data_IF_160485037131
#
_entry.id   IF_160485037131
#
_cell.length_a   1.000
_cell.length_b   1.000
_cell.length_c   1.000
_cell.angle_alpha   90.00
_cell.angle_beta   90.00
_cell.angle_gamma   90.00
#
_symmetry.space_group_name_H-M   'P 1'
#
loop_
_entity.id
_entity.type
_entity.pdbx_description
1 polymer ?
#
# COMPACT_ATOMS: atom_id res chain seq x y z
N UNK A 1 -8.43 -11.98 13.57
CA UNK A 1 -8.79 -10.89 14.56
C UNK A 1 -10.29 -11.61 15.40
N UNK A 2 -11.25 -11.60 14.31
CA UNK A 2 -12.58 -12.56 14.54
C UNK A 2 -12.49 -13.53 15.73
N UNK A 3 -11.59 -14.79 15.51
CA UNK A 3 -11.22 -15.90 15.98
C UNK A 3 -10.45 -15.44 17.48
N UNK A 4 -9.87 -14.81 17.78
CA UNK A 4 -9.66 -14.18 19.07
C UNK A 4 -10.34 -13.63 20.17
N UNK A 5 -11.76 -13.63 19.13
CA UNK A 5 -12.88 -12.85 20.33
C UNK A 5 -12.50 -11.09 20.79
N UNK A 6 -11.76 -10.50 19.93
CA UNK A 6 -11.40 -9.19 20.67
C UNK A 6 -12.17 -8.41 19.72
N UNK A 7 -13.00 -7.46 20.55
CA UNK A 7 -13.58 -6.12 19.56
C UNK A 7 -12.80 -5.81 18.46
N UNK A 8 -12.64 -5.56 17.58
CA UNK A 8 -11.80 -4.48 16.33
C UNK A 8 -12.99 -3.11 16.01
N UNK A 9 -12.21 -2.11 16.01
CA UNK A 9 -12.74 -1.27 15.45
C UNK A 9 -12.57 -0.74 14.28
N UNK A 10 -13.54 -0.29 12.83
CA UNK A 10 -13.12 -0.50 11.85
C UNK A 10 -13.38 1.56 11.91
N UNK A 11 -12.24 2.08 11.55
CA UNK A 11 -11.98 3.89 11.28
C UNK A 11 -12.15 4.41 9.50
N UNK A 12 -12.85 4.88 9.57
CA UNK A 12 -13.21 5.34 8.22
C UNK A 12 -12.26 6.51 8.24
N UNK A 13 -11.22 6.40 6.92
CA UNK A 13 -9.87 7.46 6.44
C UNK A 13 -10.20 8.43 5.57
N UNK A 14 -9.69 9.39 5.65
CA UNK A 14 -10.34 10.26 4.28
C UNK A 14 -8.91 10.86 4.02
N UNK A 15 -8.45 11.91 2.96
CA UNK A 15 -7.38 12.19 2.23
C UNK A 15 -6.19 11.28 2.47
N UNK A 16 -6.40 10.24 2.11
CA UNK A 16 -6.13 8.63 1.63
C UNK A 16 -5.11 9.44 0.06
N UNK A 17 -5.28 10.35 -0.79
CA UNK A 17 -4.84 10.80 -2.11
C UNK A 17 -4.51 12.23 -1.52
N UNK A 18 -3.55 12.56 -1.30
CA UNK A 18 -3.38 13.97 -1.37
C UNK A 18 -3.33 14.91 -2.80
N UNK A 19 -1.90 14.09 -3.95
CA UNK A 19 -2.41 14.54 -5.26
C UNK A 19 -3.89 13.97 -5.90
N UNK A 20 -5.20 14.86 -5.79
CA UNK A 20 -6.37 14.97 -6.64
C UNK A 20 -6.09 14.74 -8.43
N UNK A 21 -5.14 15.82 -8.74
CA UNK A 21 -4.91 15.84 -9.79
C UNK A 21 -4.52 14.33 -10.76
N UNK A 22 -3.77 13.91 -9.85
CA UNK A 22 -2.83 12.25 -10.54
C UNK A 22 -3.81 11.53 -10.40
N UNK A 23 -4.44 11.82 -9.40
CA UNK A 23 -5.62 10.38 -9.26
C UNK A 23 -6.62 10.95 -10.62
N UNK A 24 -7.31 11.80 -10.87
CA UNK A 24 -8.50 12.37 -11.57
C UNK A 24 -7.69 11.77 -12.85
N UNK A 25 -6.42 12.95 -13.62
CA UNK A 25 -5.72 12.08 -14.48
C UNK A 25 -5.62 10.83 -14.81
N UNK A 26 -5.05 9.76 -14.10
CA UNK A 26 -5.30 8.24 -13.86
C UNK A 26 -6.53 7.79 -14.13
N UNK A 27 -7.49 8.12 -13.24
CA UNK A 27 -8.81 7.54 -13.91
C UNK A 27 -9.19 7.85 -15.27
N UNK A 28 -9.31 8.99 -15.89
CA UNK A 28 -9.49 9.94 -16.87
C UNK A 28 -9.10 9.01 -18.35
N UNK A 29 -7.47 8.60 -17.65
CA UNK A 29 -6.70 8.18 -18.86
C UNK A 29 -6.46 6.62 -19.24
N UNK A 30 -6.81 5.99 -17.94
CA UNK A 30 -6.97 4.73 -18.02
C UNK A 30 -8.56 4.15 -18.60
N UNK A 31 -9.39 4.61 -17.98
CA UNK A 31 -11.17 4.52 -18.43
C UNK A 31 -10.74 4.21 -19.99
N UNK A 32 -12.07 3.47 -20.93
CA UNK A 32 -12.08 3.04 -22.00
C UNK A 32 -12.17 4.36 -22.69
N UNK A 33 -13.28 5.54 -22.95
CA UNK A 33 -12.78 6.76 -23.40
C UNK A 33 -11.64 7.02 -23.91
N UNK A 34 -10.32 6.92 -23.11
CA UNK A 34 -9.06 8.28 -23.21
C UNK A 34 -7.69 7.01 -23.47
N UNK A 35 -8.04 5.70 -22.68
CA UNK A 35 -7.10 4.73 -22.97
C UNK A 35 -5.89 4.59 -23.97
N UNK A 36 -6.15 5.33 -25.07
CA UNK A 36 -5.24 5.42 -26.05
C UNK A 36 -4.18 7.03 -25.87
N UNK A 37 -4.43 7.50 -25.15
CA UNK A 37 -4.08 8.98 -24.49
C UNK A 37 -3.30 8.70 -23.53
N UNK A 38 -1.96 9.26 -23.50
CA UNK A 38 -0.46 9.06 -22.66
C UNK A 38 -0.79 9.88 -21.52
N UNK A 39 -0.70 9.49 -20.41
CA UNK A 39 -0.94 10.65 -19.12
C UNK A 39 0.59 11.39 -19.04
N UNK A 40 -0.13 12.60 -18.92
CA UNK A 40 1.17 13.67 -18.47
C UNK A 40 2.07 13.45 -17.21
N UNK A 41 3.37 13.72 -17.74
CA UNK A 41 4.34 13.28 -16.87
C UNK A 41 4.96 14.48 -16.33
N UNK A 42 5.94 13.90 -15.53
CA UNK A 42 6.94 15.36 -14.41
C UNK A 42 6.47 16.49 -14.73
N UNK A 43 7.24 17.78 -15.33
CA UNK A 43 6.77 18.96 -14.94
C UNK A 43 5.43 19.18 -15.94
N UNK A 44 5.27 18.87 -17.32
CA UNK A 44 4.03 19.09 -18.26
C UNK A 44 2.80 18.74 -16.86
N UNK A 45 3.07 17.40 -16.38
CA UNK A 45 1.52 17.13 -15.63
C UNK A 45 1.72 18.38 -14.32
N UNK A 46 2.77 18.56 -13.79
CA UNK A 46 2.50 19.89 -13.04
C UNK A 46 2.23 20.95 -13.41
N UNK A 47 1.92 21.51 -14.00
CA UNK A 47 2.07 22.71 -15.07
C UNK A 47 0.18 22.27 -15.37
N UNK A 48 -0.17 20.98 -15.71
CA UNK A 48 -1.67 20.79 -16.16
C UNK A 48 -1.70 20.82 -15.25
N UNK A 49 -1.52 20.31 -13.57
CA UNK A 49 -2.54 19.99 -12.93
C UNK A 49 -2.38 22.19 -12.27
N UNK A 50 -1.61 22.78 -12.05
CA UNK A 50 -1.68 23.86 -11.66
C UNK A 50 -2.65 25.22 -12.49
N UNK A 51 -2.24 24.85 -13.58
CA UNK A 51 -3.24 25.55 -14.50
C UNK A 51 -4.70 25.05 -14.31
N UNK A 52 -5.15 23.56 -14.24
CA UNK A 52 -6.91 23.49 -14.37
C UNK A 52 -7.35 23.92 -12.70
N UNK A 53 -6.33 23.50 -11.82
CA UNK A 53 -6.69 24.34 -10.16
C UNK A 53 -6.89 25.39 -10.33
N UNK A 54 -6.07 26.46 -10.78
CA UNK A 54 -5.88 27.73 -10.87
C UNK A 54 -7.40 27.97 -12.21
N UNK A 55 -8.08 27.83 -12.94
CA UNK A 55 -8.82 28.01 -14.04
C UNK A 55 -10.43 27.63 -13.21
N UNK A 56 -10.17 26.47 -12.30
CA UNK A 56 -11.66 25.51 -11.56
C UNK A 56 -11.52 27.03 -10.67
N UNK A 57 -10.67 27.35 -9.66
CA UNK A 57 -11.05 28.50 -8.82
C UNK A 57 -10.84 29.72 -9.42
N UNK A 58 -11.03 29.98 -10.37
CA UNK A 58 -11.45 31.60 -11.38
C UNK A 58 -12.71 31.53 -11.58
N UNK A 59 -13.68 29.72 -11.63
CA UNK A 59 -14.68 29.24 -11.31
C UNK A 59 -15.62 29.64 -10.29
N UNK A 60 -14.61 29.65 -9.04
CA UNK A 60 -15.33 29.02 -7.31
C UNK A 60 -15.29 27.99 -7.74
N UNK A 61 -14.54 26.91 -8.30
CA UNK A 61 -14.53 25.57 -8.13
C UNK A 61 -13.50 25.10 -7.36
N UNK A 62 -13.36 23.83 -6.46
CA UNK A 62 -12.07 23.65 -5.92
C UNK A 62 -11.85 21.90 -6.39
N UNK A 63 -11.02 21.38 -6.46
CA UNK A 63 -10.78 20.19 -6.99
C UNK A 63 -11.11 19.14 -5.65
N UNK A 64 -11.25 19.53 -4.60
CA UNK A 64 -11.34 18.94 -3.54
C UNK A 64 -12.83 18.51 -3.90
N UNK A 65 -13.88 19.46 -4.40
CA UNK A 65 -15.33 19.50 -4.88
C UNK A 65 -15.79 18.68 -5.89
N UNK A 66 -14.59 18.06 -6.75
CA UNK A 66 -14.97 17.13 -7.83
C UNK A 66 -15.86 15.67 -7.62
N UNK A 67 -16.04 15.53 -6.21
CA UNK A 67 -17.39 14.45 -6.28
C UNK A 67 -18.46 15.23 -6.12
N UNK A 68 -18.83 16.25 -6.50
CA UNK A 68 -20.19 16.94 -6.54
C UNK A 68 -20.39 17.13 -8.19
N UNK A 69 -21.67 16.65 -8.79
CA UNK A 69 -21.64 16.40 -9.70
C UNK A 69 -21.52 18.09 -10.75
N UNK A 70 -21.91 19.06 -10.18
CA UNK A 70 -21.91 20.21 -10.80
C UNK A 70 -20.61 20.79 -11.07
N UNK A 71 -19.73 20.34 -10.06
CA UNK A 71 -18.33 20.88 -9.97
C UNK A 71 -17.47 20.07 -11.03
N UNK A 72 -18.02 18.21 -11.04
CA UNK A 72 -17.48 17.83 -11.86
C UNK A 72 -17.82 18.29 -13.64
N UNK A 73 -18.89 18.55 -13.39
CA UNK A 73 -19.62 19.04 -14.76
C UNK A 73 -18.47 19.97 -15.64
N UNK A 74 -18.15 21.55 -14.83
CA UNK A 74 -17.39 22.42 -14.89
C UNK A 74 -15.88 22.05 -15.28
N UNK A 75 -15.99 20.89 -14.32
CA UNK A 75 -14.44 20.54 -14.74
C UNK A 75 -13.91 19.81 -16.16
N UNK A 76 -15.11 18.90 -16.56
CA UNK A 76 -14.85 18.47 -17.39
C UNK A 76 -15.17 19.48 -18.67
N UNK A 77 -16.04 20.34 -18.31
CA UNK A 77 -16.10 21.54 -19.89
C UNK A 77 -14.54 22.17 -19.72
N UNK A 78 -14.03 22.48 -18.62
CA UNK A 78 -12.64 22.84 -18.87
C UNK A 78 -12.05 22.40 -19.48
N UNK A 79 -11.69 20.99 -18.92
CA UNK A 79 -10.92 20.30 -19.81
C UNK A 79 -11.32 20.37 -21.29
N UNK A 80 -12.26 20.26 -21.95
CA UNK A 80 -12.56 20.89 -23.44
C UNK A 80 -12.22 22.08 -24.22
N UNK A 81 -11.13 22.88 -23.11
CA UNK A 81 -10.94 24.29 -23.55
C UNK A 81 -9.38 24.32 -24.32
N UNK A 82 -9.04 24.51 -25.07
CA UNK A 82 -7.77 24.64 -26.03
C UNK A 82 -6.93 25.46 -25.15
N UNK A 83 -7.01 26.40 -24.42
CA UNK A 83 -5.67 26.59 -23.34
C UNK A 83 -5.69 25.90 -22.43
N UNK A 84 -6.21 24.85 -21.63
CA UNK A 84 -6.06 23.18 -20.92
C UNK A 84 -5.25 22.70 -21.85
N UNK A 85 -5.73 22.23 -22.96
CA UNK A 85 -5.33 21.14 -23.74
C UNK A 85 -3.92 21.41 -24.09
N UNK A 86 -3.66 22.80 -24.36
CA UNK A 86 -2.32 23.15 -24.85
C UNK A 86 -1.18 22.81 -23.63
N UNK A 87 -2.09 23.02 -21.85
CA UNK A 87 -0.55 22.85 -21.38
C UNK A 87 -0.58 21.11 -21.00
N UNK A 88 -1.54 20.80 -21.31
CA UNK A 88 -1.66 18.61 -21.25
C UNK A 88 -0.77 18.37 -21.98
N UNK A 89 -0.87 18.70 -23.52
CA UNK A 89 -0.63 18.14 -24.59
C UNK A 89 0.32 19.18 -25.16
N UNK A 90 1.74 18.75 -25.26
CA UNK A 90 2.04 19.95 -26.29
C UNK A 90 2.08 19.26 -27.73
N UNK A 91 2.08 18.21 -27.85
CA UNK A 91 1.63 17.73 -29.63
C UNK A 91 -0.21 18.42 -29.77
N UNK A 92 0.15 19.15 -31.22
CA UNK A 92 -1.22 19.04 -31.54
C UNK A 92 -1.76 17.79 -32.27
N UNK A 93 -1.10 16.84 -32.78
CA UNK A 93 -2.44 15.68 -32.70
C UNK A 93 -2.88 14.85 -31.40
N UNK A 94 -2.03 14.99 -30.47
CA UNK A 94 -2.66 14.59 -29.29
C UNK A 94 -3.83 15.02 -28.64
N UNK A 95 -3.71 16.97 -29.41
CA UNK A 95 -4.98 17.32 -28.88
C UNK A 95 -6.01 17.35 -29.20
N UNK A 96 -5.91 16.98 -30.83
CA UNK A 96 -6.84 17.00 -31.58
C UNK A 96 -7.38 15.17 -31.28
N UNK A 97 -6.54 14.72 -30.86
CA UNK A 97 -7.26 13.60 -30.29
C UNK A 97 -7.95 13.38 -28.98
N UNK A 98 -7.42 14.18 -28.39
CA UNK A 98 -8.05 14.33 -27.12
C UNK A 98 -9.52 14.95 -27.32
N UNK A 99 -9.65 16.07 -27.87
CA UNK A 99 -10.72 17.24 -28.40
C UNK A 99 -11.67 16.09 -29.14
N UNK A 100 -11.54 15.36 -29.73
CA UNK A 100 -12.30 13.82 -30.46
C UNK A 100 -13.00 13.20 -29.54
N UNK A 101 -12.34 12.40 -28.51
CA UNK A 101 -12.70 11.63 -27.40
C UNK A 101 -13.33 12.14 -26.22
N UNK A 102 -12.92 13.61 -25.79
CA UNK A 102 -13.81 14.83 -25.02
C UNK A 102 -14.98 14.48 -25.53
N UNK A 103 -15.14 15.33 -26.89
CA UNK A 103 -16.60 15.42 -27.10
C UNK A 103 -17.64 14.36 -27.69
N UNK A 104 -16.99 13.48 -28.09
CA UNK A 104 -17.57 11.52 -28.44
C UNK A 104 -18.28 11.22 -26.58
N UNK A 105 -17.35 11.54 -25.29
CA UNK A 105 -17.25 10.79 -24.04
C UNK A 105 -18.88 11.47 -23.48
N UNK A 106 -20.01 10.81 -23.10
CA UNK A 106 -20.48 11.06 -22.32
C UNK A 106 -19.73 11.26 -20.66
N UNK A 107 -19.92 12.85 -20.25
CA UNK A 107 -19.54 13.16 -19.17
C UNK A 107 -20.09 12.36 -17.78
N UNK A 108 -21.68 12.22 -17.70
CA UNK A 108 -22.13 11.74 -16.96
C UNK A 108 -22.15 10.29 -16.64
N UNK A 109 -21.88 9.16 -17.81
CA UNK A 109 -21.49 8.20 -17.42
C UNK A 109 -19.71 8.27 -16.96
N UNK A 110 -18.86 8.67 -17.24
CA UNK A 110 -17.56 8.97 -16.86
C UNK A 110 -17.78 9.36 -15.28
N UNK A 111 -18.77 10.28 -15.16
CA UNK A 111 -18.77 10.71 -13.55
C UNK A 111 -18.81 9.76 -12.56
N UNK A 112 -20.77 8.96 -13.20
CA UNK A 112 -21.08 8.13 -12.22
C UNK A 112 -20.45 6.53 -12.23
N UNK A 113 -19.59 5.99 -13.12
CA UNK A 113 -19.55 5.05 -13.36
C UNK A 113 -18.04 5.01 -13.17
N UNK A 114 -16.75 6.02 -13.63
CA UNK A 114 -15.25 5.65 -13.30
C UNK A 114 -14.67 6.72 -11.61
N UNK A 115 -15.41 8.20 -11.86
CA UNK A 115 -15.21 9.13 -10.97
C UNK A 115 -15.37 8.98 -9.50
N UNK A 116 -16.85 9.40 -9.37
CA UNK A 116 -17.84 9.12 -8.34
C UNK A 116 -17.19 7.77 -7.14
N UNK A 117 -16.76 6.49 -7.32
CA UNK A 117 -16.69 5.45 -6.67
C UNK A 117 -14.93 6.23 -5.88
N UNK A 118 -14.11 6.35 -7.14
CA UNK A 118 -13.18 6.81 -6.40
C UNK A 118 -13.02 8.29 -5.51
N UNK A 119 -13.64 9.35 -5.98
CA UNK A 119 -13.53 10.53 -4.98
C UNK A 119 -13.48 10.14 -3.68
N UNK A 120 -14.31 8.97 -3.03
CA UNK A 120 -14.32 8.81 -1.63
C UNK A 120 -13.36 8.61 -0.82
N UNK A 121 -11.79 8.38 -1.49
CA UNK A 121 -10.47 8.48 -1.13
C UNK A 121 -10.02 9.92 -0.95
N UNK A 122 -10.78 10.96 -1.06
CA UNK A 122 -10.35 12.39 -0.82
C UNK A 122 -11.69 13.12 -0.30
N UNK A 123 -12.90 12.39 -0.85
CA UNK A 123 -14.28 13.05 0.42
C UNK A 123 -13.65 13.75 1.75
N UNK A 124 -14.33 15.35 1.80
CA UNK A 124 -13.67 15.95 3.08
C UNK A 124 -15.21 15.96 4.10
N UNK A 125 -16.26 16.10 3.59
CA UNK A 125 -17.11 15.88 3.98
C UNK A 125 -18.27 14.37 4.48
N UNK A 126 -17.58 13.37 4.50
CA UNK A 126 -17.61 12.03 5.23
C UNK A 126 -17.73 12.03 6.49
N UNK A 127 -18.69 12.02 7.18
CA UNK A 127 -19.02 12.15 8.95
C UNK A 127 -18.47 10.54 9.19
N UNK A 128 -17.71 11.21 10.35
CA UNK A 128 -16.93 10.44 11.46
C UNK A 128 -15.56 9.97 10.36
N UNK A 129 -15.11 10.12 9.30
CA UNK A 129 -13.59 9.92 9.10
C UNK A 129 -12.81 10.59 9.32
N UNK A 130 -11.59 10.40 9.67
CA UNK A 130 -10.36 11.02 10.33
C UNK A 130 -9.20 11.22 9.15
N UNK A 131 -8.53 12.12 9.12
CA UNK A 131 -7.51 12.51 8.05
C UNK A 131 -5.93 11.37 8.38
N UNK A 132 -5.57 10.99 7.43
CA UNK A 132 -4.39 10.29 7.96
C UNK A 132 -3.43 10.73 9.29
N UNK A 133 -2.81 12.39 9.21
CA UNK A 133 -1.90 12.64 9.72
C UNK A 133 -2.84 12.36 11.05
N UNK A 134 -3.93 13.09 11.28
CA UNK A 134 -4.59 12.69 12.51
C UNK A 134 -4.80 11.31 13.58
N UNK A 135 -5.07 10.58 12.55
CA UNK A 135 -5.24 9.16 13.02
C UNK A 135 -3.85 8.74 13.12
N UNK A 136 -2.92 8.70 12.14
CA UNK A 136 -1.22 8.08 12.66
C UNK A 136 -1.27 8.97 14.12
N UNK A 137 -1.19 10.28 14.26
CA UNK A 137 -0.71 10.83 15.21
C UNK A 137 -1.68 10.32 17.06
N UNK A 138 -2.67 10.48 16.38
CA UNK A 138 -3.41 9.05 17.62
C UNK A 138 -3.04 8.19 18.15
N UNK A 139 -2.53 7.58 17.15
CA UNK A 139 -2.08 6.19 16.89
C UNK A 139 -0.80 6.17 17.85
N UNK A 140 -0.02 6.68 17.55
CA UNK A 140 1.60 6.76 17.92
C UNK A 140 1.53 7.58 18.99
N UNK A 141 0.19 8.95 19.76
CA UNK A 141 0.76 9.40 20.92
C UNK A 141 0.13 9.08 22.26
N UNK A 142 -0.64 7.46 22.15
CA UNK A 142 -0.94 6.60 23.13
C UNK A 142 -0.30 6.64 23.97
N UNK A 143 -0.40 7.29 25.08
CA UNK A 143 0.24 6.95 26.46
C UNK A 143 -0.08 5.64 27.32
N UNK A 144 0.46 4.58 27.23
CA UNK A 144 -0.04 3.72 28.54
C UNK A 144 0.44 2.09 27.51
N UNK A 145 0.51 1.19 28.38
CA UNK A 145 1.06 -0.10 27.90
C UNK A 145 0.68 -0.89 26.98
N UNK A 146 -0.57 -0.71 26.53
CA UNK A 146 -0.70 -1.08 25.68
C UNK A 146 -0.91 -0.88 23.46
N UNK A 147 -0.24 -1.34 23.36
CA UNK A 147 0.10 -0.85 21.85
C UNK A 147 -0.89 -1.24 20.93
N UNK A 148 -1.62 -0.43 19.76
CA UNK A 148 -2.52 -0.82 18.80
C UNK A 148 -2.37 -1.55 17.92
N UNK A 149 -2.90 -2.81 17.27
CA UNK A 149 -2.24 -3.66 16.29
C UNK A 149 -3.22 -2.90 14.93
N UNK A 150 -2.93 -2.22 13.65
CA UNK A 150 -3.59 -1.59 12.99
C UNK A 150 -3.21 -2.59 11.99
N UNK A 151 -4.47 -2.71 11.16
CA UNK A 151 -4.31 -3.54 9.91
C UNK A 151 -4.80 -2.43 8.85
N UNK A 152 -4.55 -2.30 7.61
CA UNK A 152 -4.50 -2.04 6.37
C UNK A 152 -4.68 -2.82 5.50
N UNK A 153 -5.80 -2.95 5.42
CA UNK A 153 -6.22 -3.87 4.32
C UNK A 153 -6.28 -3.50 2.79
N UNK A 154 -5.48 -3.15 1.92
CA UNK A 154 -5.67 -2.81 0.42
C UNK A 154 -6.01 -4.11 -0.26
N UNK A 155 -6.22 -5.49 0.12
CA UNK A 155 -7.04 -6.14 -1.19
C UNK A 155 -8.50 -5.97 -1.34
N UNK A 156 -8.51 -5.99 -2.98
CA UNK A 156 -9.66 -6.12 -4.02
C UNK A 156 -10.85 -6.97 -3.47
N UNK A 157 -10.58 -8.15 -2.37
CA UNK A 157 -11.67 -9.07 -2.13
C UNK A 157 -12.40 -8.47 -1.20
N UNK A 158 -11.61 -7.63 -0.19
CA UNK A 158 -12.65 -7.18 0.81
C UNK A 158 -13.43 -6.51 0.86
N UNK A 159 -13.18 -5.00 -0.32
CA UNK A 159 -14.21 -4.81 -0.62
C UNK A 159 -15.14 -5.07 -1.14
N UNK A 160 -15.39 -6.31 -1.43
CA UNK A 160 -16.43 -7.23 -2.16
C UNK A 160 -17.44 -7.77 -1.09
N UNK A 161 -17.09 -8.13 0.13
CA UNK A 161 -17.38 -9.64 0.66
C UNK A 161 -17.76 -9.23 2.61
N UNK A 162 -17.00 -7.91 2.81
CA UNK A 162 -16.88 -7.86 4.46
C UNK A 162 -17.51 -6.66 4.76
N UNK A 163 -18.01 -5.57 4.21
CA UNK A 163 -18.44 -4.41 4.90
C UNK A 163 -19.54 -4.78 5.29
N UNK A 164 -19.61 -3.69 6.64
CA UNK A 164 -20.73 -3.37 7.18
C UNK A 164 -21.28 -2.84 6.38
N UNK A 165 -23.13 -3.68 6.08
CA UNK A 165 -24.05 -3.85 5.36
C UNK A 165 -23.74 -2.60 3.90
N UNK A 166 -23.94 -3.18 2.83
CA UNK A 166 -23.24 -2.44 1.70
C UNK A 166 -24.21 -0.88 0.98
N UNK A 167 -24.98 -0.67 2.28
CA UNK A 167 -25.96 0.11 1.77
C UNK A 167 -24.73 1.75 2.47
N UNK A 168 -24.15 1.06 3.69
CA UNK A 168 -23.47 2.15 4.64
C UNK A 168 -22.13 2.23 4.21
N UNK A 169 -21.79 1.42 3.34
CA UNK A 169 -20.29 2.14 2.35
C UNK A 169 -20.18 2.64 0.79
N UNK A 170 -20.69 3.74 0.62
CA UNK A 170 -20.46 4.23 -0.68
C UNK A 170 -19.66 3.98 -1.33
N UNK A 171 -18.73 3.17 -1.00
CA UNK A 171 -17.07 3.20 -1.70
C UNK A 171 -17.24 1.93 -3.23
N UNK A 172 -18.29 1.01 -3.02
CA UNK A 172 -17.72 0.39 -4.05
C UNK A 172 -19.63 -0.02 -4.73
N UNK A 173 -20.53 0.33 -4.51
CA UNK A 173 -21.97 -0.12 -5.70
C UNK A 173 -22.66 0.94 -5.87
N UNK A 174 -22.85 1.56 -7.15
CA UNK A 174 -24.23 1.97 -7.31
C UNK A 174 -24.64 0.73 -7.81
N UNK A 175 -25.87 0.20 -7.09
CA UNK A 175 -26.57 -0.09 -7.19
C UNK A 175 -26.98 -1.09 -9.08
N UNK A 176 -26.24 -0.14 -9.66
CA UNK A 176 -26.32 -0.65 -11.21
C UNK A 176 -25.22 -1.01 -11.77
N UNK A 177 -24.04 -0.63 -11.37
CA UNK A 177 -22.86 -0.99 -11.73
C UNK A 177 -22.18 -2.75 -12.26
N UNK A 178 -22.39 -3.24 -13.60
CA UNK A 178 -22.19 -4.01 -13.68
C UNK A 178 -20.60 -4.87 -12.62
N UNK A 179 -19.97 -5.94 -12.75
CA UNK A 179 -19.15 -6.46 -11.88
C UNK A 179 -18.10 -5.74 -12.15
N UNK A 180 -17.45 -6.00 -13.62
CA UNK A 180 -16.28 -5.63 -14.11
C UNK A 180 -15.84 -4.11 -14.37
N UNK A 181 -16.46 -2.87 -13.16
CA UNK A 181 -16.51 -1.76 -13.30
C UNK A 181 -15.99 -1.47 -12.15
N UNK A 182 -15.86 -2.16 -11.61
CA UNK A 182 -15.26 -2.14 -10.03
C UNK A 182 -14.00 -2.44 -9.71
N UNK A 183 -13.31 -3.11 -10.73
CA UNK A 183 -11.93 -3.92 -11.05
C UNK A 183 -10.95 -2.38 -11.47
N UNK A 184 -11.71 -1.54 -12.30
CA UNK A 184 -11.23 -0.71 -12.87
C UNK A 184 -10.12 0.24 -11.57
N UNK A 185 -11.28 0.97 -10.86
CA UNK A 185 -10.78 1.64 -9.85
C UNK A 185 -9.78 1.85 -8.35
N UNK A 186 -9.74 0.18 -8.36
CA UNK A 186 -8.69 -0.37 -6.91
C UNK A 186 -6.94 -1.02 -8.01
N UNK A 187 -6.82 -0.26 -8.94
CA UNK A 187 -5.98 -0.32 -9.51
C UNK A 187 -4.74 -0.27 -9.14
N UNK A 188 -3.67 -1.06 -9.61
CA UNK A 188 -2.37 -1.26 -8.22
C UNK A 188 -1.88 0.05 -8.28
N UNK A 189 -1.77 1.35 -9.03
CA UNK A 189 -1.56 2.56 -9.12
C UNK A 189 -2.31 3.43 -8.18
N UNK A 190 -3.44 3.13 -7.93
CA UNK A 190 -4.42 4.00 -7.14
C UNK A 190 -4.19 3.33 -5.59
N UNK A 191 -3.99 1.87 -5.20
CA UNK A 191 -2.89 1.26 -4.11
C UNK A 191 -1.30 1.78 -3.86
N UNK A 192 -0.61 2.11 -5.01
CA UNK A 192 0.58 3.01 -4.32
C UNK A 192 0.29 4.33 -4.03
N UNK A 193 -0.71 5.17 -4.71
CA UNK A 193 -1.25 6.55 -4.27
C UNK A 193 -1.29 6.18 -2.35
N UNK A 194 -2.25 5.08 -2.40
CA UNK A 194 -2.56 5.54 -1.07
C UNK A 194 -1.21 4.82 0.16
N UNK A 195 -0.79 3.79 -0.74
CA UNK A 195 0.77 3.49 0.33
C UNK A 195 1.51 4.68 0.81
N UNK A 196 1.75 5.55 -0.42
CA UNK A 196 2.48 6.55 -0.77
C UNK A 196 2.28 7.36 0.55
N UNK A 197 1.13 7.74 0.48
CA UNK A 197 0.50 8.80 1.78
C UNK A 197 0.51 8.17 3.06
N UNK A 198 -0.02 7.60 3.00
CA UNK A 198 0.55 6.43 4.57
C UNK A 198 1.70 6.48 4.67
N UNK A 199 2.93 6.02 4.21
CA UNK A 199 4.09 6.14 4.74
C UNK A 199 4.42 7.61 4.76
N UNK A 200 4.14 8.57 3.66
CA UNK A 200 4.67 9.66 4.18
C UNK A 200 4.20 10.42 5.62
N UNK A 201 2.68 10.15 5.71
CA UNK A 201 2.26 9.91 7.26
C UNK A 201 2.83 9.67 8.05
N UNK A 202 3.67 8.10 7.89
CA UNK A 202 4.29 7.61 9.18
C UNK A 202 5.89 7.95 9.33
N UNK A 203 6.39 9.00 8.34
CA UNK A 203 7.57 9.26 8.47
C UNK A 203 7.61 10.52 9.08
N UNK A 204 6.47 11.52 8.55
CA UNK A 204 6.44 12.75 9.22
C UNK A 204 5.86 12.60 10.55
N UNK A 205 5.56 11.64 11.18
CA UNK A 205 5.08 11.18 12.44
C UNK A 205 6.63 11.02 13.40
N UNK A 206 7.31 10.01 12.73
CA UNK A 206 8.45 9.78 13.22
C UNK A 206 9.43 11.24 13.44
N UNK A 207 9.70 11.86 12.61
CA UNK A 207 10.19 12.71 12.42
C UNK A 207 9.82 13.94 13.67
N UNK A 208 8.30 14.24 14.06
CA UNK A 208 7.87 15.10 14.93
C UNK A 208 8.43 14.61 15.91
N UNK A 209 7.70 12.93 16.15
CA UNK A 209 8.44 12.51 17.76
C UNK A 209 9.79 13.00 17.47
N UNK A 210 10.86 12.46 16.81
CA UNK A 210 12.37 12.90 16.86
C UNK A 210 12.29 14.00 17.33
N UNK A 211 11.79 15.03 17.05
CA UNK A 211 12.55 16.76 17.16
C UNK A 211 11.97 16.70 18.61
N UNK A 212 10.47 15.83 19.69
CA UNK A 212 10.38 16.23 20.72
C UNK A 212 11.31 14.84 21.58
N UNK A 213 12.15 14.94 21.22
CA UNK A 213 13.16 13.60 21.71
C UNK A 213 12.30 12.50 22.80
N UNK A 214 11.36 12.07 21.77
CA UNK A 214 10.36 10.93 21.79
C UNK A 214 10.67 9.77 20.36
N UNK A 215 10.80 8.68 21.07
CA UNK A 215 11.00 7.26 19.70
C UNK A 215 9.64 6.61 19.82
N UNK A 216 9.47 6.77 18.31
CA UNK A 216 7.81 6.39 17.97
C UNK A 216 7.81 4.90 18.30
N UNK A 217 8.71 4.35 18.38
CA UNK A 217 8.49 2.47 18.60
C UNK A 217 7.35 1.88 18.40
N UNK A 218 7.73 1.94 17.11
CA UNK A 218 6.92 0.83 16.00
C UNK A 218 7.33 0.23 14.88
N UNK A 219 6.77 -1.03 14.70
CA UNK A 219 6.97 -2.01 13.62
C UNK A 219 5.90 -1.84 12.68
N UNK A 220 6.46 -1.59 11.41
CA UNK A 220 5.95 -1.18 10.28
C UNK A 220 6.16 -2.83 9.55
N UNK A 221 4.91 -3.72 9.33
CA UNK A 221 4.77 -4.80 8.60
C UNK A 221 4.63 -4.76 7.62
N UNK A 222 5.45 -5.26 6.24
CA UNK A 222 4.82 -5.11 4.66
C UNK A 222 4.96 -6.51 4.40
N UNK A 223 2.97 -7.30 3.95
CA UNK A 223 3.49 -7.76 3.21
C UNK A 223 2.89 -8.36 1.95
N UNK A 224 3.60 -9.27 1.13
CA UNK A 224 3.95 -9.32 -0.66
C UNK A 224 4.88 -8.31 -0.89
N UNK A 225 6.09 -7.69 0.20
CA UNK A 225 6.72 -6.66 -0.02
C UNK A 225 7.92 -6.43 -1.15
N UNK A 226 7.92 -7.46 -2.41
CA UNK A 226 8.48 -7.70 -4.15
C UNK A 226 7.26 -6.57 -4.52
N UNK A 227 6.03 -6.45 -4.33
CA UNK A 227 5.14 -5.91 -4.99
C UNK A 227 5.29 -4.67 -4.74
N UNK A 228 5.80 -4.36 -3.67
CA UNK A 228 5.98 -2.76 -3.31
C UNK A 228 7.06 -2.37 -3.32
N UNK A 229 8.37 -2.79 -3.58
CA UNK A 229 9.52 -3.02 -3.57
C UNK A 229 10.53 -3.72 -4.56
N UNK A 230 10.13 -3.89 -6.08
CA UNK A 230 10.39 -4.60 -6.50
C UNK A 230 11.58 -4.27 -7.19
N UNK A 231 12.59 -5.46 -7.42
CA UNK A 231 14.62 -5.69 -7.94
C UNK A 231 14.23 -4.64 -8.95
N UNK A 232 13.69 -4.99 -9.99
CA UNK A 232 13.79 -4.25 -11.37
C UNK A 232 12.60 -3.07 -11.07
N UNK A 233 12.95 -1.73 -12.08
CA UNK A 233 12.39 -0.58 -12.22
C UNK A 233 11.21 -1.36 -12.75
N UNK A 234 10.31 -0.33 -11.59
CA UNK A 234 8.74 -0.35 -11.96
C UNK A 234 8.58 0.67 -13.49
N UNK A 235 7.53 0.31 -14.44
CA UNK A 235 7.21 0.99 -15.72
C UNK A 235 6.34 2.07 -14.85
N UNK A 236 5.72 2.24 -13.96
CA UNK A 236 4.54 2.92 -13.40
C UNK A 236 5.30 3.65 -12.63
N UNK A 237 5.54 5.38 -12.52
CA UNK A 237 6.10 6.50 -11.93
C UNK A 237 5.87 6.33 -10.36
N UNK A 238 3.83 6.09 -10.11
CA UNK A 238 4.05 5.84 -8.45
C UNK A 238 4.49 4.83 -7.72
N UNK A 239 4.71 3.79 -8.61
CA UNK A 239 5.53 2.87 -7.71
C UNK A 239 6.47 2.93 -7.29
N UNK A 240 7.39 3.24 -8.68
CA UNK A 240 8.54 3.83 -8.45
C UNK A 240 8.88 4.69 -7.19
N UNK A 241 8.10 5.40 -6.96
CA UNK A 241 7.75 6.53 -6.16
C UNK A 241 7.68 6.02 -5.04
N UNK A 242 6.95 5.16 -4.53
CA UNK A 242 6.85 4.32 -3.19
C UNK A 242 7.95 3.62 -3.10
N UNK A 243 8.32 2.83 -3.86
CA UNK A 243 9.15 1.90 -3.94
C UNK A 243 10.77 2.67 -3.21
N UNK A 244 11.39 3.91 -4.01
CA UNK A 244 12.31 4.51 -3.12
C UNK A 244 12.18 5.70 -2.44
N UNK A 245 10.91 5.85 -2.00
CA UNK A 245 10.30 6.40 -0.36
C UNK A 245 10.59 5.08 0.59
N UNK A 246 10.03 3.35 -0.09
CA UNK A 246 10.25 2.76 1.06
C UNK A 246 11.63 2.22 1.60
N UNK A 247 12.95 2.23 0.15
CA UNK A 247 14.30 2.65 0.74
C UNK A 247 14.50 3.46 1.54
N UNK A 248 14.08 4.91 0.96
CA UNK A 248 14.70 5.82 2.06
C UNK A 248 14.06 5.91 3.38
N UNK A 249 12.94 5.45 3.79
CA UNK A 249 12.40 5.14 5.07
C UNK A 249 12.87 3.77 5.63
N UNK A 250 13.20 3.23 5.02
CA UNK A 250 14.10 1.97 5.56
C UNK A 250 15.21 2.48 6.57
N UNK A 251 16.43 3.22 5.78
CA UNK A 251 17.66 3.59 5.63
C UNK A 251 17.52 5.17 7.24
N UNK A 252 16.53 5.58 6.86
CA UNK A 252 16.52 7.19 7.82
C UNK A 252 15.86 6.64 9.21
N UNK A 253 14.52 5.99 9.10
CA UNK A 253 13.55 6.04 10.31
C UNK A 253 14.16 4.97 11.29
N UNK A 254 15.34 4.38 11.24
CA UNK A 254 15.44 3.31 12.18
C UNK A 254 16.00 4.50 14.03
N UNK A 255 16.55 5.69 13.59
CA UNK A 255 17.12 6.51 14.73
C UNK A 255 15.52 7.08 15.24
N UNK A 256 14.32 7.23 14.79
CA UNK A 256 13.20 7.66 14.85
C UNK A 256 12.20 6.35 15.54
N UNK A 257 13.19 5.34 15.72
CA UNK A 257 12.17 4.16 16.63
C UNK A 257 11.27 3.57 15.90
N UNK A 258 11.47 3.38 14.67
CA UNK A 258 10.82 2.52 13.89
C UNK A 258 11.16 1.45 12.80
N UNK A 259 11.20 0.76 13.17
CA UNK A 259 10.96 -0.63 12.93
C UNK A 259 10.62 -1.33 11.58
N UNK A 260 10.90 -2.00 10.28
CA UNK A 260 10.35 -2.54 9.31
C UNK A 260 10.67 -4.32 9.41
N UNK A 261 9.82 -4.97 9.14
CA UNK A 261 9.65 -6.04 8.83
C UNK A 261 8.59 -6.53 7.71
N UNK A 262 9.52 -7.38 6.71
CA UNK A 262 9.09 -7.48 5.48
C UNK A 262 8.61 -9.11 4.97
N UNK A 263 7.58 -9.47 4.43
CA UNK A 263 7.39 -10.63 4.22
C UNK A 263 7.36 -10.64 2.69
N UNK A 264 7.76 -11.77 1.98
CA UNK A 264 7.76 -11.87 0.85
C UNK A 264 8.58 -13.42 0.60
N UNK A 265 7.39 -13.65 -0.60
CA UNK A 265 7.51 -14.94 -1.30
C UNK A 265 8.68 -15.53 -1.83
N UNK A 266 9.49 -14.16 -2.17
CA UNK A 266 10.86 -14.74 -3.31
C UNK A 266 11.54 -13.30 -2.55
N UNK A 267 12.91 -13.98 -2.30
CA UNK A 267 14.02 -13.39 -1.96
C UNK A 267 14.66 -12.25 -3.05
N UNK A 268 15.06 -12.82 -3.90
CA UNK A 268 15.44 -12.23 -5.95
C UNK A 268 14.70 -11.21 -6.15
N UNK A 269 13.56 -11.29 -5.77
CA UNK A 269 12.29 -9.94 -6.59
C UNK A 269 12.51 -9.28 -5.78
N UNK A 270 13.22 -8.57 -4.44
CA UNK A 270 13.08 -7.55 -3.17
C UNK A 270 14.64 -7.55 -3.74
N UNK A 271 14.31 -5.07 -3.82
CA UNK A 271 14.77 -4.52 -4.05
C UNK A 271 16.24 -4.83 -3.29
N UNK A 272 17.31 -4.69 -3.55
CA UNK A 272 18.51 -5.03 -2.69
C UNK A 272 18.89 -3.94 -1.83
N UNK A 273 18.41 -2.32 -2.18
CA UNK A 273 18.92 -1.28 -1.33
C UNK A 273 17.78 -1.42 0.05
N UNK A 274 16.72 -2.49 0.01
CA UNK A 274 16.41 -3.11 1.34
C UNK A 274 16.48 -4.05 1.92
N UNK A 275 17.27 -5.16 1.35
CA UNK A 275 17.64 -6.05 1.97
C UNK A 275 19.13 -5.78 2.22
N UNK A 276 20.18 -5.21 2.17
CA UNK A 276 21.09 -4.60 2.32
C UNK A 276 20.85 -3.87 3.86
N UNK A 277 19.73 -3.59 4.17
CA UNK A 277 19.40 -2.38 5.56
C UNK A 277 18.99 -3.88 6.56
N UNK A 278 18.78 -4.88 6.35
CA UNK A 278 18.26 -5.28 7.05
C UNK A 278 19.37 -6.32 7.54
N UNK A 279 18.91 -6.75 9.00
CA UNK A 279 19.77 -7.59 10.19
C UNK A 279 19.32 -8.73 10.51
N UNK A 280 18.09 -9.33 10.26
CA UNK A 280 17.41 -10.33 10.65
C UNK A 280 16.48 -10.70 9.71
N UNK A 281 16.84 -11.86 9.52
CA UNK A 281 16.29 -12.84 8.71
C UNK A 281 15.49 -14.09 8.69
N UNK A 282 14.62 -14.38 8.58
CA UNK A 282 14.06 -15.82 8.41
C UNK A 282 13.62 -16.25 6.99
N UNK A 283 14.04 -17.46 6.99
CA UNK A 283 14.27 -18.10 5.97
C UNK A 283 12.64 -19.45 5.89
N UNK A 284 11.90 -19.52 5.72
CA UNK A 284 10.72 -20.30 5.53
C UNK A 284 10.98 -21.41 4.19
N UNK A 285 10.29 -22.50 4.41
CA UNK A 285 10.14 -23.25 2.93
C UNK A 285 10.22 -22.54 1.88
N UNK A 286 11.42 -22.86 0.58
CA UNK A 286 10.44 -22.75 -0.83
C UNK A 286 12.17 -22.20 -1.05
N UNK A 287 12.44 -21.65 -1.03
CA UNK A 287 13.88 -21.26 -1.82
C UNK A 287 15.43 -22.28 -1.54
N UNK A 288 15.16 -23.58 -1.66
CA UNK A 288 15.56 -24.85 -2.60
C UNK A 288 16.44 -24.78 -3.48
N UNK A 289 15.84 -24.04 -4.20
CA UNK A 289 16.00 -24.20 -5.78
C UNK A 289 16.26 -22.84 -6.27
N UNK A 290 17.01 -22.99 -7.58
CA UNK A 290 17.38 -22.01 -8.80
C UNK A 290 17.99 -20.35 -8.20
N UNK A 291 17.36 -19.33 -8.69
CA UNK A 291 17.83 -17.99 -7.72
C UNK A 291 17.60 -17.90 -6.81
N UNK A 292 16.58 -18.48 -6.02
CA UNK A 292 16.46 -18.47 -4.59
C UNK A 292 17.62 -18.98 -3.78
N UNK A 293 17.75 -20.02 -4.17
CA UNK A 293 18.27 -20.67 -3.41
C UNK A 293 19.91 -20.22 -3.15
N UNK A 294 20.13 -19.46 -4.96
CA UNK A 294 21.52 -18.91 -4.50
C UNK A 294 21.41 -16.98 -4.01
N UNK A 295 20.32 -16.70 -4.15
CA UNK A 295 20.55 -15.41 -2.91
C UNK A 295 20.14 -15.81 -1.60
N UNK A 296 19.63 -16.72 -1.46
CA UNK A 296 19.67 -17.79 0.19
C UNK A 296 21.24 -17.71 0.22
N UNK A 297 21.66 -18.40 -0.52
CA UNK A 297 23.17 -18.50 -0.19
C UNK A 297 24.36 -17.70 0.16
N UNK A 298 24.31 -16.39 -0.61
CA UNK A 298 25.04 -15.12 -0.49
C UNK A 298 24.57 -14.45 0.88
N UNK A 299 23.49 -14.17 1.37
CA UNK A 299 23.04 -13.91 2.82
C UNK A 299 23.76 -14.97 3.64
N UNK A 300 23.66 -16.23 3.47
CA UNK A 300 24.16 -16.74 4.85
C UNK A 300 25.76 -16.88 4.52
N UNK A 301 26.52 -16.39 3.73
CA UNK A 301 27.71 -16.54 4.01
C UNK A 301 28.00 -17.46 2.94
N UNK A 302 27.81 -18.70 1.87
CA UNK A 302 28.03 -19.90 1.64
C UNK A 302 28.20 -20.81 2.58
N UNK A 303 27.85 -20.57 3.79
CA UNK A 303 27.96 -22.27 4.71
C UNK A 303 27.17 -23.39 4.55
N UNK A 304 27.96 -24.03 3.73
CA UNK A 304 27.48 -25.39 3.18
C UNK A 304 26.47 -26.33 4.26
N UNK A 305 26.31 -26.55 4.95
CA UNK A 305 25.99 -27.32 6.80
C UNK A 305 24.49 -26.26 6.65
N UNK A 306 24.30 -24.73 6.57
CA UNK A 306 23.47 -24.64 6.78
C UNK A 306 22.28 -24.44 6.08
N UNK A 307 22.98 -24.60 4.44
CA UNK A 307 22.09 -24.79 3.27
C UNK A 307 21.73 -26.32 3.00
N UNK A 308 22.85 -27.27 3.24
CA UNK A 308 22.33 -28.44 3.34
C UNK A 308 21.26 -28.66 4.33
N UNK A 309 21.22 -28.41 6.07
CA UNK A 309 19.64 -28.18 6.72
C UNK A 309 18.95 -27.92 6.19
N UNK A 310 18.66 -26.57 5.66
CA UNK A 310 17.47 -25.81 4.95
C UNK A 310 16.92 -26.73 4.26
N UNK A 311 17.73 -27.32 2.86
CA UNK A 311 17.58 -28.00 2.00
C UNK A 311 16.47 -29.24 2.81
N UNK A 312 16.69 -30.06 4.19
CA UNK A 312 15.86 -30.84 4.64
C UNK A 312 14.56 -30.41 4.74
N UNK A 313 14.02 -28.73 4.35
CA UNK A 313 12.85 -28.40 5.31
C UNK A 313 11.34 -29.02 3.67
N UNK A 314 10.88 -29.18 4.68
CA UNK A 314 9.72 -29.77 3.93
C UNK A 314 8.34 -29.05 3.76
N UNK A 315 7.65 -28.86 2.57
CA UNK A 315 6.67 -28.23 2.27
C UNK A 315 5.42 -28.49 3.66
N UNK A 316 5.04 -27.63 4.26
CA UNK A 316 3.57 -27.54 4.90
C UNK A 316 2.98 -28.30 4.86
N UNK A 317 2.06 -27.74 3.88
CA UNK A 317 1.18 -28.12 3.05
C UNK A 317 1.04 -29.54 2.41
N UNK A 318 2.27 -30.50 2.69
CA UNK A 318 2.48 -31.78 2.65
C UNK A 318 1.80 -32.81 3.11
N UNK A 319 1.59 -32.17 4.59
CA UNK A 319 0.84 -32.90 5.58
C UNK A 319 -0.91 -33.29 5.15
N UNK A 320 -1.17 -34.14 5.26
CA UNK A 320 -2.70 -34.59 4.98
C UNK A 320 -3.38 -33.63 6.75
N UNK A 321 -2.89 -33.65 7.48
CA UNK A 321 -3.74 -33.29 8.61
C UNK A 321 -2.73 -31.63 9.17
N UNK A 322 -3.71 -30.85 9.52
CA UNK A 322 -3.60 -29.29 9.81
C UNK A 322 -2.80 -29.52 11.23
N UNK A 323 -2.89 -30.66 11.69
CA UNK A 323 -2.54 -30.94 13.34
C UNK A 323 -0.88 -31.12 13.43
N UNK A 324 -0.10 -31.96 12.06
CA UNK A 324 0.70 -32.96 11.76
C UNK A 324 1.77 -31.37 11.31
N UNK A 325 1.47 -30.31 10.24
CA UNK A 325 2.66 -29.17 10.09
C UNK A 325 3.58 -28.51 10.73
N UNK A 326 4.44 -29.28 9.86
CA UNK A 326 5.63 -28.45 10.38
C UNK A 326 6.00 -27.01 9.78
N UNK A 327 6.21 -25.98 10.64
CA UNK A 327 6.68 -24.75 9.93
C UNK A 327 8.41 -24.61 10.40
N UNK A 328 9.19 -24.87 9.78
CA UNK A 328 10.34 -25.05 10.04
C UNK A 328 11.52 -23.29 8.93
N UNK A 329 11.67 -22.73 9.58
CA UNK A 329 12.48 -21.77 9.62
C UNK A 329 14.25 -21.91 10.16
N UNK A 330 14.91 -20.85 9.18
CA UNK A 330 16.36 -20.81 9.80
C UNK A 330 16.21 -19.37 9.53
N UNK A 331 17.02 -18.88 11.02
CA UNK A 331 17.55 -17.44 10.93
C UNK A 331 18.94 -17.31 11.06
N UNK A 332 19.05 -15.40 10.60
CA UNK A 332 20.48 -15.50 10.61
C UNK A 332 20.37 -13.72 11.08
N UNK A 333 21.47 -13.22 11.90
CA UNK A 333 21.58 -12.02 12.49
C UNK A 333 21.46 -12.23 13.71
N UNK A 334 21.20 -10.61 14.50
CA UNK A 334 21.77 -10.75 15.60
C UNK A 334 20.43 -10.92 16.43
N UNK A 335 19.81 -12.33 16.48
CA UNK A 335 18.49 -13.00 17.52
C UNK A 335 18.86 -13.78 18.32
N UNK A 336 20.15 -14.07 18.56
CA UNK A 336 20.60 -14.77 19.47
C UNK A 336 22.02 -14.58 20.11
N UNK A 337 22.86 -14.87 20.89
CA UNK A 337 24.23 -15.11 21.29
C UNK A 337 25.34 -15.88 20.40
N UNK A 338 24.71 -16.76 20.04
CA UNK A 338 24.86 -17.80 18.82
C UNK A 338 25.11 -17.19 17.16
N UNK A 339 23.85 -16.71 17.06
CA UNK A 339 23.09 -15.95 15.56
C UNK A 339 23.81 -15.08 15.40
N UNK A 340 24.72 -13.89 16.72
CA UNK A 340 25.62 -12.91 16.73
C UNK A 340 26.47 -13.28 16.06
N UNK A 341 27.48 -14.48 15.84
CA UNK A 341 28.61 -14.89 15.65
C UNK A 341 28.38 -15.13 13.93
N UNK A 342 27.45 -14.95 13.58
CA UNK A 342 27.05 -15.24 11.97
C UNK A 342 26.48 -16.35 11.91
N UNK A 343 26.00 -17.57 12.68
CA UNK A 343 25.91 -18.73 13.03
C UNK A 343 24.11 -18.70 12.43
N UNK A 344 23.49 -19.59 12.01
CA UNK A 344 22.01 -19.74 11.51
C UNK A 344 21.38 -20.53 12.41
N UNK A 345 20.91 -20.17 12.95
CA UNK A 345 19.88 -20.91 13.83
C UNK A 345 18.79 -21.71 13.22
N UNK A 346 17.94 -22.94 13.71
CA UNK A 346 16.98 -23.17 13.06
C UNK A 346 15.83 -23.61 14.53
N UNK A 347 14.60 -23.32 13.79
CA UNK A 347 13.15 -23.96 14.53
C UNK A 347 12.57 -23.95 14.04
N UNK A 348 11.12 -24.56 14.25
CA UNK A 348 10.16 -24.56 14.23
C UNK A 348 8.66 -23.85 14.80
N UNK A 349 8.53 -22.75 13.78
CA UNK A 349 7.49 -22.10 14.83
C UNK A 349 6.00 -22.99 15.21
N UNK A 350 5.43 -22.08 16.43
CA UNK A 350 3.97 -23.07 16.78
C UNK A 350 2.77 -23.33 15.66
N UNK A 351 2.18 -24.10 15.62
CA UNK A 351 1.77 -24.40 14.98
C UNK A 351 0.02 -24.01 15.43
N UNK A 352 -0.16 -24.52 16.82
CA UNK A 352 -0.88 -23.56 17.79
C UNK A 352 -1.19 -22.67 18.83
N UNK A 353 -2.18 -21.61 18.80
CA UNK A 353 -2.11 -20.73 19.72
C UNK A 353 -1.97 -20.83 21.05
N UNK A 354 -2.82 -22.01 21.56
CA UNK A 354 -2.48 -22.52 22.68
C UNK A 354 -1.22 -22.73 22.92
N UNK A 355 -0.18 -24.00 22.04
CA UNK A 355 1.39 -23.72 22.44
C UNK A 355 2.06 -22.88 22.53
N UNK A 356 1.94 -21.57 21.61
CA UNK A 356 2.57 -20.25 21.80
C UNK A 356 1.99 -19.87 23.02
N UNK A 357 1.37 -19.57 23.40
CA UNK A 357 0.55 -19.15 24.65
C UNK A 357 0.89 -19.71 26.25
N UNK A 358 1.00 -20.93 26.07
CA UNK A 358 1.92 -21.60 27.30
C UNK A 358 3.41 -21.46 27.61
N UNK A 359 3.79 -21.89 25.80
CA UNK A 359 5.19 -21.73 25.70
C UNK A 359 6.33 -20.15 26.38
N UNK A 360 5.36 -19.23 26.19
CA UNK A 360 4.98 -17.61 27.13
C UNK A 360 4.54 -17.50 28.34
N UNK A 361 4.36 -18.42 29.11
CA UNK A 361 3.27 -18.36 30.19
C UNK A 361 2.35 -17.57 30.08
N UNK A 362 1.61 -17.57 29.03
CA UNK A 362 0.43 -16.66 29.01
C UNK A 362 -0.83 -17.57 28.81
N UNK A 363 -1.03 -18.84 28.89
CA UNK A 363 -1.98 -19.81 29.21
C UNK A 363 -3.26 -19.28 29.95
N UNK A 364 -3.21 -18.17 30.80
CA UNK A 364 -4.17 -17.70 31.88
C UNK A 364 -4.59 -16.68 31.14
N UNK A 365 -4.70 -16.20 29.83
CA UNK A 365 -5.08 -15.07 29.01
C UNK A 365 -5.89 -16.18 27.97
N UNK A 366 -7.31 -16.49 29.10
CA UNK A 366 -8.42 -16.88 28.22
C UNK A 366 -8.76 -15.75 27.14
N UNK A 367 -9.26 -16.26 26.11
CA UNK A 367 -9.61 -15.26 24.69
C UNK A 367 -11.07 -15.37 25.11
N UNK A 368 -11.76 -14.39 26.04
CA UNK A 368 -12.96 -13.52 26.51
C UNK A 368 -13.72 -13.57 25.30
#
# INVERSE_FOLDING_TARGET
LNRLGKPFQVVGVRDLVLDRWELFARILYESPFFQQLSVPRGENRKNACDTLANRLQDQNVRLADLHRPKTFQKAWELLGEESIQKVIYPSREARERFQSMHQSADANEFYTRYWLPVASLFREDRQGAQKVDALLYQLFKREGGNRPLVVIDLSEERAKTEGPDPSSLPLFRSANAPAESSAIFWTETVQALVIKRILEGILRAAESAYRESRSLNTLVLMDEAHRLAPREDPDDSEKKAVRDLLIDAVRTTRKYGVGWMFISQTLSSLHRGIVDQLRIFFFGFGLGMGQEFRALSELVGGRSRALDLYQLFRDPHSAFDAASREYSFMTTGPVSPLSFAGTPLFFNAFNRVEEFLEANGWADIHPS
#
